data_IF_462834709658
#
_entry.id   IF_462834709658
#
_cell.length_a   1.000
_cell.length_b   1.000
_cell.length_c   1.000
_cell.angle_alpha   90.00
_cell.angle_beta   90.00
_cell.angle_gamma   90.00
#
_symmetry.space_group_name_H-M   'P 1'
#
loop_
_entity.id
_entity.type
_entity.pdbx_description
1 polymer ?
#
# COMPACT_ATOMS: atom_id res chain seq x y z
N UNK A 1 12.50 -21.74 9.12
CA UNK A 1 10.98 -20.93 9.84
C UNK A 1 10.45 -20.52 9.04
N UNK A 2 9.32 -20.80 8.08
CA UNK A 2 8.61 -19.35 7.14
C UNK A 2 7.76 -18.73 8.09
N UNK A 3 8.13 -17.64 8.51
CA UNK A 3 7.70 -16.58 9.36
C UNK A 3 6.44 -16.01 8.92
N UNK A 4 5.23 -16.91 9.46
CA UNK A 4 3.79 -16.28 9.06
C UNK A 4 3.87 -14.60 9.55
N UNK A 5 3.97 -13.95 7.95
CA UNK A 5 3.72 -12.52 7.81
C UNK A 5 2.91 -12.49 8.52
N UNK A 6 2.33 -11.45 10.01
CA UNK A 6 1.06 -10.98 10.64
C UNK A 6 0.84 -10.05 9.63
N UNK A 7 -0.29 -10.20 8.70
CA UNK A 7 -1.11 -9.21 7.70
C UNK A 7 -1.41 -8.11 9.22
N UNK A 8 -0.50 -7.15 8.59
CA UNK A 8 -0.88 -5.51 8.86
C UNK A 8 -2.15 -5.22 9.17
N UNK A 9 -2.76 -4.48 10.17
CA UNK A 9 -3.93 -3.63 9.95
C UNK A 9 -3.78 -2.55 9.17
N UNK A 10 -2.17 -2.49 8.91
CA UNK A 10 -2.53 -1.12 7.65
C UNK A 10 -2.38 -1.99 6.26
N UNK A 11 -1.83 -3.03 5.97
CA UNK A 11 -1.99 -3.43 4.77
C UNK A 11 -3.28 -4.12 4.17
N UNK A 12 -4.22 -4.30 5.29
CA UNK A 12 -5.78 -4.98 5.56
C UNK A 12 -6.48 -3.21 5.32
N UNK A 13 -6.25 -2.35 5.47
CA UNK A 13 -6.95 -1.05 5.29
C UNK A 13 -6.07 -0.73 4.25
N UNK A 14 -5.12 -0.72 3.50
CA UNK A 14 -4.56 -0.01 2.28
C UNK A 14 -5.27 -1.18 0.97
N UNK A 15 -5.59 -2.14 1.13
CA UNK A 15 -6.45 -3.29 0.44
C UNK A 15 -7.74 -2.65 0.58
N UNK A 16 -8.37 -2.66 1.34
CA UNK A 16 -9.56 -1.95 1.69
C UNK A 16 -9.91 -0.43 1.05
N UNK A 17 -9.12 0.21 1.06
CA UNK A 17 -8.98 1.61 0.21
C UNK A 17 -8.30 1.15 -0.86
N UNK A 18 -7.79 0.42 -1.42
CA UNK A 18 -7.14 0.16 -2.92
C UNK A 18 -8.52 -0.68 -3.47
N UNK A 19 -9.50 -1.19 -3.06
CA UNK A 19 -11.05 -1.78 -3.75
C UNK A 19 -11.61 -0.87 -3.58
N UNK A 20 -11.79 0.54 -2.70
CA UNK A 20 -12.59 1.45 -2.95
C UNK A 20 -12.39 2.25 -4.25
N UNK A 21 -10.68 2.42 -4.29
CA UNK A 21 -10.53 3.24 -4.99
C UNK A 21 -10.36 2.65 -6.57
N UNK A 22 -10.62 1.63 -6.69
CA UNK A 22 -10.98 0.64 -8.23
C UNK A 22 -12.10 1.51 -8.74
N UNK A 23 -13.21 0.79 -7.75
CA UNK A 23 -14.90 0.94 -7.65
C UNK A 23 -15.41 2.39 -8.17
N UNK A 24 -14.51 3.37 -7.28
CA UNK A 24 -15.30 5.07 -7.14
C UNK A 24 -14.38 5.53 -8.37
N UNK A 25 -13.21 5.01 -8.91
CA UNK A 25 -12.57 5.42 -9.88
C UNK A 25 -13.00 5.45 -11.11
N UNK A 26 -13.55 3.96 -11.46
CA UNK A 26 -14.62 3.33 -12.84
C UNK A 26 -15.98 3.97 -12.76
N UNK A 27 -16.66 4.52 -11.62
CA UNK A 27 -17.69 5.00 -11.55
C UNK A 27 -17.44 6.48 -11.83
N UNK A 28 -16.32 7.26 -11.34
CA UNK A 28 -16.08 8.73 -11.91
C UNK A 28 -15.99 8.98 -13.18
N UNK A 29 -14.96 7.83 -13.59
CA UNK A 29 -14.85 7.82 -15.39
C UNK A 29 -15.55 7.41 -16.05
N UNK A 30 -17.14 6.23 -15.85
CA UNK A 30 -18.27 6.12 -16.45
C UNK A 30 -19.28 7.72 -16.58
N UNK A 31 -18.67 7.87 -15.51
CA UNK A 31 -20.06 9.45 -15.34
C UNK A 31 -19.39 10.65 -16.12
N UNK A 32 -17.79 10.85 -16.31
CA UNK A 32 -17.28 11.41 -16.99
C UNK A 32 -17.46 11.11 -18.80
N UNK A 33 -17.44 10.28 -18.82
CA UNK A 33 -17.65 9.64 -20.14
C UNK A 33 -19.26 10.26 -20.81
N UNK A 34 -19.80 9.71 -20.16
CA UNK A 34 -21.71 10.09 -19.98
C UNK A 34 -21.68 11.73 -20.35
N UNK A 35 -20.90 12.35 -19.77
CA UNK A 35 -21.05 13.82 -19.23
C UNK A 35 -20.67 14.24 -20.86
N UNK A 36 -19.55 13.68 -21.30
CA UNK A 36 -18.73 13.81 -22.54
C UNK A 36 -19.60 13.53 -23.74
N UNK A 37 -21.01 13.13 -23.75
CA UNK A 37 -21.57 12.42 -25.17
C UNK A 37 -20.75 11.16 -25.36
N UNK A 38 -20.55 9.95 -24.47
CA UNK A 38 -19.91 8.88 -25.19
C UNK A 38 -18.43 9.02 -25.88
N UNK A 39 -18.01 10.18 -25.71
CA UNK A 39 -16.53 10.76 -27.26
C UNK A 39 -15.62 10.18 -26.05
N UNK A 40 -14.80 9.63 -26.25
CA UNK A 40 -12.91 10.00 -25.77
C UNK A 40 -12.43 11.19 -25.56
N UNK A 41 -13.22 12.17 -24.94
CA UNK A 41 -12.61 13.86 -24.49
C UNK A 41 -10.98 13.67 -24.19
N UNK A 42 -10.76 14.77 -24.01
CA UNK A 42 -9.50 15.12 -23.44
C UNK A 42 -9.35 14.77 -22.03
N UNK A 43 -11.01 15.42 -21.18
CA UNK A 43 -11.05 15.06 -19.88
C UNK A 43 -11.78 14.05 -19.23
N UNK A 44 -12.00 12.98 -20.46
CA UNK A 44 -11.61 11.49 -19.82
C UNK A 44 -10.90 10.89 -19.85
N UNK A 45 -9.78 11.38 -20.69
CA UNK A 45 -8.07 11.01 -21.06
C UNK A 45 -7.41 11.05 -19.97
N UNK A 46 -7.59 12.64 -19.57
CA UNK A 46 -6.95 12.94 -17.95
C UNK A 46 -7.70 12.52 -16.57
N UNK A 47 -8.71 12.24 -16.73
CA UNK A 47 -9.34 11.78 -15.59
C UNK A 47 -8.99 9.96 -15.70
N UNK A 48 -9.13 8.94 -16.57
CA UNK A 48 -8.54 8.11 -16.66
C UNK A 48 -7.08 8.00 -15.96
N UNK A 49 -5.86 8.77 -16.88
CA UNK A 49 -4.80 9.23 -16.32
C UNK A 49 -4.53 9.28 -14.68
N UNK A 50 -5.20 10.28 -14.41
CA UNK A 50 -5.01 10.17 -12.58
C UNK A 50 -5.42 9.47 -11.70
N UNK A 51 -6.66 8.72 -12.65
CA UNK A 51 -7.09 7.42 -11.50
C UNK A 51 -5.89 6.19 -11.43
N UNK A 52 -5.09 5.93 -12.71
CA UNK A 52 -4.06 5.10 -13.29
C UNK A 52 -2.97 5.29 -12.11
N UNK A 53 -3.13 6.75 -12.25
CA UNK A 53 -1.49 7.19 -10.94
C UNK A 53 -1.75 7.27 -10.22
N UNK A 54 -3.63 7.12 -9.35
CA UNK A 54 -3.54 6.87 -7.62
C UNK A 54 -3.42 6.10 -7.60
N UNK A 55 -3.64 4.89 -9.08
CA UNK A 55 -3.56 3.20 -8.39
C UNK A 55 -1.92 2.84 -7.98
N UNK A 56 -1.32 3.24 -9.20
CA UNK A 56 0.47 3.46 -9.08
C UNK A 56 0.55 3.98 -7.37
N UNK A 57 0.32 4.99 -6.57
CA UNK A 57 0.71 5.41 -5.83
C UNK A 57 0.40 4.30 -4.56
N UNK A 58 -1.06 3.82 -4.59
CA UNK A 58 -1.22 2.92 -3.54
C UNK A 58 -0.51 1.91 -4.09
N UNK A 59 0.01 1.04 -4.97
CA UNK A 59 0.81 -0.11 -4.84
C UNK A 59 2.19 0.78 -4.10
N UNK A 60 2.68 1.90 -4.84
CA UNK A 60 4.45 2.16 -3.48
C UNK A 60 3.81 2.20 -2.40
N UNK A 61 2.91 2.46 -2.33
CA UNK A 61 2.60 2.52 -0.72
C UNK A 61 2.66 1.42 0.07
N UNK A 62 1.71 0.64 -0.28
CA UNK A 62 1.86 -1.40 0.01
C UNK A 62 3.55 -1.18 -0.24
N UNK A 63 4.64 -1.27 -0.86
CA UNK A 63 5.83 -1.62 -1.22
C UNK A 63 6.47 -0.81 -0.25
N UNK A 64 6.58 0.51 0.49
CA UNK A 64 6.89 0.98 0.84
C UNK A 64 6.99 0.28 2.53
N UNK A 65 5.68 0.16 2.88
CA UNK A 65 5.13 -0.16 4.07
C UNK A 65 5.86 -1.21 4.22
N UNK A 66 6.00 -2.41 3.60
CA UNK A 66 6.58 -3.81 3.42
C UNK A 66 8.02 -3.44 3.91
N UNK A 67 8.88 -2.95 3.02
CA UNK A 67 10.14 -2.45 3.46
C UNK A 67 10.35 -1.78 4.50
N UNK A 68 9.30 -0.64 4.97
CA UNK A 68 9.49 -0.49 6.80
C UNK A 68 9.16 -1.36 7.98
N UNK A 69 8.58 -2.19 7.54
CA UNK A 69 7.76 -3.33 8.73
C UNK A 69 9.53 -4.28 9.18
N UNK A 70 10.23 -4.58 7.49
CA UNK A 70 11.19 -5.82 6.90
C UNK A 70 12.51 -4.56 8.33
N UNK A 71 12.59 -3.51 7.95
CA UNK A 71 13.31 -3.14 8.37
C UNK A 71 13.47 -2.75 10.06
N UNK A 72 12.27 -2.84 10.70
CA UNK A 72 11.91 -2.82 11.76
C UNK A 72 12.03 -4.60 12.86
N UNK A 73 11.37 -5.28 11.81
CA UNK A 73 11.83 -6.60 12.80
C UNK A 73 13.08 -7.05 12.78
N UNK A 74 13.75 -6.36 11.53
CA UNK A 74 15.29 -7.01 11.87
C UNK A 74 16.14 -5.69 13.19
N UNK A 75 15.95 -4.64 13.24
CA UNK A 75 16.26 -3.96 14.64
C UNK A 75 16.08 -4.44 15.85
N UNK A 76 14.60 -5.00 15.65
CA UNK A 76 14.19 -5.32 17.07
C UNK A 76 15.08 -6.87 16.98
N UNK A 77 15.56 -7.80 16.29
CA UNK A 77 16.48 -8.67 16.43
C UNK A 77 17.34 -8.73 17.39
N UNK A 78 17.79 -7.36 16.58
CA UNK A 78 19.08 -7.02 17.08
C UNK A 78 19.30 -7.07 18.40
N UNK A 79 18.35 -6.11 18.74
CA UNK A 79 18.13 -5.24 19.96
C UNK A 79 17.73 -6.51 20.79
N UNK A 80 17.21 -7.43 20.42
CA UNK A 80 17.15 -8.88 21.52
C UNK A 80 18.02 -10.00 21.65
N UNK A 81 19.40 -9.94 20.48
CA UNK A 81 20.38 -9.95 20.37
C UNK A 81 21.70 -9.97 21.67
N UNK A 82 21.53 -8.11 21.26
CA UNK A 82 22.53 -7.60 22.07
C UNK A 82 21.63 -7.64 23.80
N UNK A 83 20.98 -7.63 24.28
CA UNK A 83 20.17 -7.58 25.44
C UNK A 83 20.15 -9.08 25.99
N UNK A 84 20.71 -10.23 25.12
CA UNK A 84 20.57 -11.66 25.90
C UNK A 84 21.94 -11.30 25.79
N UNK A 85 23.05 -10.76 24.93
CA UNK A 85 24.45 -10.88 25.56
C UNK A 85 24.91 -10.02 26.26
N UNK A 86 24.02 -8.78 26.72
CA UNK A 86 24.44 -8.08 28.49
C UNK A 86 23.66 -9.16 29.46
N UNK A 87 22.78 -9.53 29.00
CA UNK A 87 22.29 -10.26 30.77
C UNK A 87 23.28 -11.55 30.55
N UNK A 88 24.06 -12.49 29.66
CA UNK A 88 24.72 -13.72 29.81
C UNK A 88 26.12 -13.07 30.10
N UNK A 89 26.77 -11.78 29.90
CA UNK A 89 27.36 -11.08 30.39
C UNK A 89 27.71 -10.78 32.06
N UNK A 90 26.38 -10.46 32.36
CA UNK A 90 26.53 -10.51 34.04
C UNK A 90 26.10 -11.58 35.05
N UNK A 91 25.86 -13.07 34.62
CA UNK A 91 26.40 -13.89 34.70
C UNK A 91 27.50 -14.50 35.13
#
# INVERSE_FOLDING_TARGET
MEKKRHTSIFEKLLLVVGFLVLIIGYFFINRVFIAEGFEVSWGFLQTVFLWLLMVIFIILLAIGEDIKEGILLEQLDEIKKLKEAVLKRKK
#
